data_IF_385521207454
#
_entry.id   IF_385521207454
#
_cell.length_a   1.000
_cell.length_b   1.000
_cell.length_c   1.000
_cell.angle_alpha   90.00
_cell.angle_beta   90.00
_cell.angle_gamma   90.00
#
_symmetry.space_group_name_H-M   'P 1'
#
loop_
_entity.id
_entity.type
_entity.pdbx_description
1 polymer ?
#
# COMPACT_ATOMS: atom_id res chain seq x y z
N UNK A 1 23.29 -4.15 3.34
CA UNK A 1 22.47 -3.97 4.43
C UNK A 1 21.93 -2.97 3.50
N UNK A 2 21.07 -2.69 2.60
CA UNK A 2 20.25 -1.42 1.87
C UNK A 2 19.56 -0.67 2.96
N UNK A 3 19.48 0.66 2.99
CA UNK A 3 18.87 1.48 3.81
C UNK A 3 16.84 0.98 3.82
N UNK A 4 16.36 0.73 2.92
CA UNK A 4 14.98 -0.32 2.97
C UNK A 4 14.92 -1.08 3.90
N UNK A 5 15.68 -1.88 4.18
CA UNK A 5 15.29 -2.95 4.98
C UNK A 5 15.00 -2.77 6.26
N UNK A 6 15.57 -1.40 7.33
CA UNK A 6 15.28 -1.37 8.63
C UNK A 6 14.78 -0.19 9.17
N UNK A 7 13.77 -0.21 9.71
CA UNK A 7 12.73 1.20 9.60
C UNK A 7 11.89 1.62 11.49
N UNK A 8 12.38 2.31 12.14
CA UNK A 8 12.37 2.09 13.28
C UNK A 8 10.31 2.43 13.21
N UNK A 9 10.00 2.89 12.87
CA UNK A 9 8.99 4.00 12.87
C UNK A 9 7.56 2.75 12.43
N UNK A 10 7.85 1.53 11.66
CA UNK A 10 6.99 0.44 11.50
C UNK A 10 7.07 -0.52 12.45
N UNK A 11 6.22 -1.28 13.47
CA UNK A 11 6.38 -1.98 13.98
C UNK A 11 5.69 -3.21 13.51
N UNK A 12 5.96 -4.14 14.55
CA UNK A 12 5.44 -5.87 14.42
C UNK A 12 3.85 -5.51 13.43
N UNK A 13 3.28 -6.72 12.87
CA UNK A 13 1.65 -6.67 12.72
C UNK A 13 1.34 -7.41 13.65
N UNK A 14 -0.08 -7.31 13.68
CA UNK A 14 -0.72 -7.97 14.85
C UNK A 14 -0.78 -9.55 14.45
N UNK A 15 -0.83 -9.97 13.19
CA UNK A 15 -0.84 -11.50 12.23
C UNK A 15 0.33 -11.38 11.33
N UNK A 16 0.91 -12.66 10.85
CA UNK A 16 2.06 -12.71 9.88
C UNK A 16 1.41 -12.42 8.28
N UNK A 17 0.84 -11.66 8.13
CA UNK A 17 0.89 -10.81 6.74
C UNK A 17 1.68 -11.36 5.53
N UNK A 18 1.64 -11.57 4.46
CA UNK A 18 3.21 -11.72 3.23
C UNK A 18 3.76 -10.00 3.30
N UNK A 19 5.06 -10.55 3.52
CA UNK A 19 6.14 -9.40 3.65
C UNK A 19 6.98 -8.92 5.10
N UNK A 20 6.45 -10.16 6.34
CA UNK A 20 6.71 -10.34 7.59
C UNK A 20 7.39 -11.14 7.22
N UNK A 21 8.75 -11.00 7.99
CA UNK A 21 9.64 -12.34 8.45
C UNK A 21 9.92 -12.77 10.03
N UNK A 22 9.08 -13.61 10.11
CA UNK A 22 8.96 -13.60 11.61
C UNK A 22 10.46 -14.41 12.43
N UNK A 23 10.24 -13.86 13.77
CA UNK A 23 11.87 -14.15 14.38
C UNK A 23 12.20 -15.87 14.40
N UNK A 24 13.30 -16.13 13.92
CA UNK A 24 13.63 -17.61 14.10
C UNK A 24 12.98 -18.08 15.22
N UNK A 25 12.39 -19.24 15.70
CA UNK A 25 11.38 -19.82 16.15
C UNK A 25 12.98 -20.74 16.57
N UNK A 26 13.37 -20.58 17.81
CA UNK A 26 14.97 -20.91 18.77
C UNK A 26 15.50 -22.41 18.40
N UNK A 27 16.65 -21.82 17.30
CA UNK A 27 17.72 -22.92 17.12
C UNK A 27 18.47 -22.46 16.48
N UNK A 28 19.32 -21.25 17.37
CA UNK A 28 20.90 -20.89 16.72
C UNK A 28 20.91 -19.78 17.41
N UNK A 29 22.02 -19.39 18.45
CA UNK A 29 22.40 -18.19 18.90
C UNK A 29 22.98 -17.18 18.61
N UNK A 30 22.63 -15.64 18.18
CA UNK A 30 23.75 -14.80 17.62
C UNK A 30 22.74 -14.46 16.03
N UNK A 31 21.58 -13.63 16.82
CA UNK A 31 20.90 -12.59 15.26
C UNK A 31 20.26 -12.01 16.47
N UNK A 32 20.41 -10.60 16.02
CA UNK A 32 20.05 -9.09 16.86
C UNK A 32 18.55 -8.88 16.79
N UNK A 33 18.01 -9.57 16.16
CA UNK A 33 16.47 -9.54 15.43
C UNK A 33 15.21 -10.45 16.17
N UNK A 34 15.38 -10.16 18.01
CA UNK A 34 14.23 -10.82 18.73
C UNK A 34 12.97 -10.45 18.24
N UNK A 35 12.20 -9.76 17.57
CA UNK A 35 10.94 -9.48 17.26
C UNK A 35 10.68 -9.69 15.82
N UNK A 36 11.01 -10.57 14.69
CA UNK A 36 11.09 -10.48 13.26
C UNK A 36 11.12 -9.04 12.59
N UNK A 37 11.01 -9.05 11.56
CA UNK A 37 11.05 -7.68 10.78
C UNK A 37 10.13 -7.77 8.91
N UNK A 38 10.28 -6.52 8.72
CA UNK A 38 9.45 -6.59 7.57
C UNK A 38 10.73 -6.55 6.44
N UNK A 39 10.39 -7.46 5.45
CA UNK A 39 11.09 -7.59 4.36
C UNK A 39 11.59 -6.54 3.42
N UNK A 40 10.75 -5.14 3.69
CA UNK A 40 11.31 -3.90 3.16
C UNK A 40 10.58 -3.01 4.35
N UNK A 41 11.27 -2.42 5.14
CA UNK A 41 10.64 -1.86 6.17
C UNK A 41 9.77 -0.42 5.52
N UNK A 42 10.69 -0.18 4.59
CA UNK A 42 10.07 1.43 3.65
C UNK A 42 8.95 1.24 2.78
N UNK A 43 8.69 -0.11 2.58
CA UNK A 43 7.44 -0.49 1.38
C UNK A 43 6.68 -0.21 2.78
N UNK A 44 6.48 -0.96 3.85
CA UNK A 44 5.83 -1.22 4.96
C UNK A 44 5.21 0.64 5.41
N UNK A 45 5.81 1.03 5.45
CA UNK A 45 5.91 2.97 5.99
C UNK A 45 5.26 3.26 4.70
N UNK A 46 5.57 3.29 3.69
CA UNK A 46 4.63 3.89 2.42
C UNK A 46 3.07 3.48 2.50
N UNK A 47 3.29 2.05 3.09
CA UNK A 47 1.62 1.06 2.70
C UNK A 47 0.96 1.59 3.59
N UNK A 48 1.50 1.90 4.96
CA UNK A 48 0.69 2.25 5.93
C UNK A 48 0.40 3.81 5.79
N UNK A 49 0.95 4.86 5.58
CA UNK A 49 0.67 6.34 5.09
C UNK A 49 0.00 6.22 4.10
N UNK A 50 0.23 5.75 2.73
CA UNK A 50 -0.66 5.98 1.93
C UNK A 50 -1.82 5.39 1.98
N UNK A 51 -2.02 4.35 2.64
CA UNK A 51 -3.75 3.70 3.09
C UNK A 51 -4.18 4.78 3.62
N UNK A 52 -3.77 5.37 4.51
CA UNK A 52 -4.26 6.24 5.91
C UNK A 52 -4.60 7.74 5.04
N UNK A 53 -4.29 7.83 4.13
CA UNK A 53 -3.58 9.18 3.33
C UNK A 53 -5.01 8.84 2.14
N UNK A 54 -4.99 7.59 1.49
CA UNK A 54 -6.23 7.19 0.45
C UNK A 54 -7.87 7.68 1.46
N UNK A 55 -7.54 6.64 2.92
CA UNK A 55 -8.80 7.11 3.56
C UNK A 55 -9.37 8.15 3.76
N UNK A 56 -8.96 8.86 4.19
CA UNK A 56 -9.24 10.46 4.22
C UNK A 56 -9.20 11.20 3.38
N UNK A 57 -9.11 10.43 2.17
CA UNK A 57 -9.64 11.20 0.94
C UNK A 57 -8.54 12.15 0.20
N UNK A 58 -7.28 12.07 0.71
CA UNK A 58 -5.97 12.65 0.46
C UNK A 58 -5.29 11.75 -0.67
N UNK A 59 -5.73 11.74 -1.34
CA UNK A 59 -6.11 10.96 -3.03
C UNK A 59 -4.66 10.88 -3.87
N UNK A 60 -4.30 12.92 -3.60
CA UNK A 60 -2.77 12.63 -4.31
C UNK A 60 -1.46 12.22 -3.97
N UNK A 61 -1.44 12.68 -2.37
CA UNK A 61 -0.45 12.59 -1.33
C UNK A 61 -0.77 10.86 -0.91
N UNK A 62 -1.64 10.44 -0.98
CA UNK A 62 -1.83 8.84 -1.19
C UNK A 62 -0.64 8.24 -2.39
N UNK A 63 -1.23 8.45 -3.35
CA UNK A 63 -0.57 8.03 -4.82
C UNK A 63 0.93 8.36 -4.64
N UNK A 64 1.61 9.65 -3.87
CA UNK A 64 2.83 10.04 -4.12
C UNK A 64 3.64 9.06 -2.96
N UNK A 65 3.03 8.69 -2.45
CA UNK A 65 3.75 7.68 -1.48
C UNK A 65 4.03 6.24 -1.78
N UNK A 66 2.87 5.55 -2.40
CA UNK A 66 3.37 4.70 -3.62
C UNK A 66 3.98 4.61 -4.41
N UNK A 67 4.09 5.55 -5.12
CA UNK A 67 4.79 6.06 -6.45
C UNK A 67 6.59 6.64 -6.50
N UNK A 68 6.90 6.86 -4.81
CA UNK A 68 8.01 7.18 -4.63
C UNK A 68 8.93 5.90 -4.26
N UNK A 69 7.73 5.02 -3.28
CA UNK A 69 8.44 3.58 -2.57
C UNK A 69 8.41 3.04 -4.17
N UNK A 70 7.74 2.75 -5.22
CA UNK A 70 7.76 2.13 -6.23
C UNK A 70 9.27 2.21 -7.10
N UNK A 71 9.77 3.01 -7.26
CA UNK A 71 11.17 3.58 -7.85
C UNK A 71 12.87 2.68 -7.23
N UNK A 72 11.93 1.96 -5.82
CA UNK A 72 13.28 1.02 -5.22
C UNK A 72 13.34 -0.31 -5.35
N UNK A 73 11.87 -0.69 -6.41
CA UNK A 73 11.63 -1.77 -6.42
C UNK A 73 12.45 -2.31 -8.52
N UNK A 74 12.76 -1.69 -8.86
CA UNK A 74 13.27 -1.86 -10.48
C UNK A 74 11.76 -2.33 -11.30
N UNK A 75 12.24 -3.34 -12.35
CA UNK A 75 10.93 -3.85 -12.80
C UNK A 75 10.40 -5.54 -12.23
N UNK A 76 9.15 -6.05 -12.09
CA UNK A 76 9.10 -6.75 -12.31
C UNK A 76 9.26 -7.68 -11.21
N UNK A 77 9.59 -7.60 -9.65
CA UNK A 77 9.28 -8.01 -8.84
C UNK A 77 7.75 -7.75 -8.13
N UNK A 78 7.47 -8.54 -7.00
CA UNK A 78 6.38 -8.11 -6.45
C UNK A 78 5.59 -7.30 -5.76
N UNK A 79 6.71 -6.43 -5.01
CA UNK A 79 6.88 -4.93 -4.67
C UNK A 79 6.55 -4.26 -5.50
N UNK A 80 7.34 -4.19 -6.78
CA UNK A 80 7.30 -2.87 -7.79
C UNK A 80 5.75 -3.13 -8.19
N UNK A 81 5.21 -4.50 -8.66
CA UNK A 81 4.02 -4.53 -9.30
C UNK A 81 2.87 -4.56 -8.30
N UNK A 82 2.95 -4.43 -6.73
CA UNK A 82 2.15 -3.90 -5.63
C UNK A 82 2.11 -2.08 -5.93
N UNK A 83 3.30 -1.63 -5.82
CA UNK A 83 3.49 -0.30 -5.76
C UNK A 83 2.50 0.30 -6.77
N UNK A 84 2.90 -0.10 -7.80
CA UNK A 84 2.26 0.10 -8.97
C UNK A 84 1.04 -0.02 -9.44
N UNK A 85 0.52 -0.64 -8.90
CA UNK A 85 -1.04 -1.04 -8.54
C UNK A 85 -1.92 -0.14 -8.11
N UNK A 86 -1.28 0.15 -6.61
CA UNK A 86 -1.27 1.12 -5.28
C UNK A 86 -1.60 2.64 -6.03
N UNK A 87 -0.44 3.37 -6.74
CA UNK A 87 -0.22 4.46 -7.54
C UNK A 87 -1.88 4.55 -8.34
N UNK A 88 -2.04 2.99 -9.24
CA UNK A 88 -3.16 3.47 -10.24
C UNK A 88 -4.88 3.39 -9.07
N UNK A 89 -4.38 2.75 -7.85
CA UNK A 89 -5.62 2.56 -7.13
C UNK A 89 -5.89 4.38 -7.07
N UNK A 90 -4.78 5.12 -6.54
CA UNK A 90 -5.05 5.89 -5.46
C UNK A 90 -5.62 7.26 -6.89
N UNK A 91 -4.33 7.12 -8.12
CA UNK A 91 -5.16 8.35 -8.89
C UNK A 91 -6.57 7.75 -9.93
N UNK A 92 -7.11 6.59 -9.59
CA UNK A 92 -8.36 6.41 -10.18
C UNK A 92 -9.69 6.50 -9.04
N UNK A 93 -9.20 6.66 -8.10
CA UNK A 93 -10.25 7.44 -6.95
C UNK A 93 -10.09 8.60 -7.58
N UNK A 94 -8.94 9.30 -7.20
CA UNK A 94 -8.74 10.63 -7.63
C UNK A 94 -9.51 11.28 -8.53
N UNK A 95 -9.61 10.51 -9.63
CA UNK A 95 -9.91 10.95 -11.07
C UNK A 95 -11.22 11.15 -11.11
N UNK A 96 -12.03 10.35 -10.31
CA UNK A 96 -13.21 10.52 -10.14
C UNK A 96 -14.19 11.18 -9.10
N UNK A 97 -13.11 11.67 -8.23
CA UNK A 97 -13.87 12.48 -7.00
C UNK A 97 -13.27 14.12 -7.13
N UNK A 98 -12.57 14.83 -7.72
CA UNK A 98 -11.90 15.38 -8.27
C UNK A 98 -12.11 16.41 -9.51
N UNK A 99 -12.52 15.08 -10.29
CA UNK A 99 -12.42 15.31 -11.89
C UNK A 99 -13.69 14.95 -12.29
N UNK A 100 -15.17 13.98 -11.75
CA UNK A 100 -16.06 13.44 -11.88
C UNK A 100 -15.53 12.76 -13.23
N UNK A 101 -14.48 12.15 -13.65
CA UNK A 101 -14.04 11.08 -14.66
C UNK A 101 -13.69 9.89 -14.28
N UNK A 102 -15.53 9.39 -14.47
CA UNK A 102 -15.38 7.75 -14.11
C UNK A 102 -14.88 6.96 -15.39
N UNK A 103 -14.39 7.17 -16.52
CA UNK A 103 -13.67 6.93 -18.23
C UNK A 103 -12.03 7.15 -17.04
N UNK A 104 -11.58 7.99 -16.48
CA UNK A 104 -10.27 8.24 -16.17
C UNK A 104 -9.99 6.82 -15.21
N UNK A 105 -11.03 6.55 -14.27
CA UNK A 105 -10.98 5.95 -12.94
C UNK A 105 -10.96 3.89 -13.54
N UNK A 106 -12.19 4.08 -14.56
CA UNK A 106 -12.14 2.40 -15.09
C UNK A 106 -10.42 2.49 -16.21
N UNK A 107 -10.15 3.43 -16.39
CA UNK A 107 -8.77 3.12 -17.29
C UNK A 107 -7.58 2.66 -16.54
N UNK A 108 -7.62 3.69 -15.14
CA UNK A 108 -6.55 2.97 -14.25
C UNK A 108 -6.88 2.00 -13.10
N UNK A 109 -7.96 1.63 -13.28
CA UNK A 109 -8.41 0.71 -12.44
C UNK A 109 -8.03 -0.99 -13.29
N UNK A 110 -8.46 -1.03 -14.84
CA UNK A 110 -8.13 -1.93 -15.39
C UNK A 110 -6.59 -2.29 -15.25
N UNK A 111 -5.77 -1.23 -15.65
CA UNK A 111 -4.40 -1.56 -15.13
C UNK A 111 -3.80 -1.75 -13.97
N UNK A 112 -4.73 -1.15 -12.97
CA UNK A 112 -3.99 -2.01 -11.86
C UNK A 112 -4.56 -3.50 -11.43
N UNK A 113 -5.42 -3.87 -11.75
CA UNK A 113 -5.90 -5.23 -11.45
C UNK A 113 -4.87 -6.22 -12.54
N UNK A 114 -4.41 -5.96 -13.23
CA UNK A 114 -3.26 -6.14 -14.16
C UNK A 114 -2.14 -6.28 -13.16
N UNK A 115 -1.61 -5.24 -12.65
CA UNK A 115 -0.56 -4.84 -11.83
C UNK A 115 -0.92 -6.06 -10.34
N UNK A 116 -1.34 -5.73 -10.08
CA UNK A 116 -1.97 -6.45 -8.79
C UNK A 116 -2.64 -8.08 -8.80
N UNK A 117 -2.34 -8.59 -9.92
CA UNK A 117 -2.53 -10.08 -10.24
C UNK A 117 -1.20 -10.67 -10.11
N UNK A 118 -1.34 -11.70 -9.06
CA UNK A 118 -0.39 -12.84 -8.85
C UNK A 118 0.40 -11.90 -7.56
N UNK A 119 0.36 -10.67 -7.29
CA UNK A 119 0.71 -10.08 -5.86
C UNK A 119 -0.37 -10.68 -4.66
N UNK A 120 0.10 -11.54 -3.04
CA UNK A 120 -0.12 -11.75 -2.07
C UNK A 120 -1.66 -11.29 -1.95
N UNK A 121 -2.69 -12.04 -1.47
CA UNK A 121 -3.76 -11.43 -0.71
C UNK A 121 -3.45 -10.45 0.50
N UNK A 122 -2.98 -10.54 1.05
CA UNK A 122 -2.39 -10.17 2.18
C UNK A 122 -1.35 -9.56 2.75
N UNK A 123 -0.52 -8.87 0.89
CA UNK A 123 0.70 -8.18 1.10
C UNK A 123 0.53 -7.34 2.07
N UNK A 124 2.19 -6.84 2.49
CA UNK A 124 2.37 -5.74 3.52
C UNK A 124 0.98 -5.48 4.47
N UNK A 125 0.32 -6.69 4.96
CA UNK A 125 -1.20 -6.21 5.86
C UNK A 125 -2.24 -5.76 4.66
N UNK A 126 -2.05 -4.93 3.48
CA UNK A 126 -3.43 -4.77 2.92
C UNK A 126 -4.08 -5.98 2.59
N UNK A 127 -5.48 -5.87 2.66
CA UNK A 127 -6.53 -6.86 1.92
C UNK A 127 -6.82 -6.67 0.77
N UNK A 128 -5.69 -6.92 -0.15
CA UNK A 128 -5.52 -6.56 -1.58
C UNK A 128 -6.76 -7.69 -2.34
N UNK A 129 -7.45 -8.89 -1.55
CA UNK A 129 -8.59 -9.52 -1.92
C UNK A 129 -9.84 -8.73 -1.94
N UNK A 130 -10.16 -8.01 -1.10
CA UNK A 130 -11.16 -6.29 -0.68
C UNK A 130 -10.58 -5.58 -2.03
N UNK A 131 -9.38 -5.31 -2.60
CA UNK A 131 -8.94 -4.10 -3.08
C UNK A 131 -9.62 -4.52 -4.60
N UNK A 132 -9.15 -5.59 -5.08
CA UNK A 132 -9.24 -6.21 -6.14
C UNK A 132 -10.94 -6.51 -6.40
N UNK A 133 -11.65 -6.82 -5.30
CA UNK A 133 -12.96 -6.81 -5.38
C UNK A 133 -13.45 -5.85 -6.16
N UNK A 134 -13.46 -4.67 -4.77
CA UNK A 134 -13.46 -3.44 -5.11
C UNK A 134 -13.39 -2.59 -6.68
N UNK A 135 -12.18 -2.56 -6.95
CA UNK A 135 -11.60 -2.12 -8.61
C UNK A 135 -12.14 -3.07 -9.42
N UNK A 136 -12.68 -4.26 -9.00
CA UNK A 136 -13.91 -4.74 -10.08
C UNK A 136 -15.09 -4.70 -10.69
N UNK A 137 -15.43 -4.13 -9.00
CA UNK A 137 -16.82 -3.68 -9.18
C UNK A 137 -17.30 -1.96 -9.25
N UNK A 138 -16.28 -1.46 -9.48
CA UNK A 138 -16.12 -0.55 -9.94
C UNK A 138 -16.31 0.08 -11.50
N UNK A 139 -15.42 -0.90 -12.30
CA UNK A 139 -15.23 -1.29 -13.77
C UNK A 139 -16.97 -1.25 -14.44
N UNK A 140 -17.98 -1.49 -13.34
CA UNK A 140 -18.94 -1.46 -13.72
C UNK A 140 -20.38 -0.60 -13.48
N UNK A 141 -20.08 0.17 -12.04
CA UNK A 141 -20.48 0.55 -11.40
C UNK A 141 -19.62 1.81 -10.44
N UNK A 142 -18.45 3.08 -10.93
CA UNK A 142 -17.90 3.73 -10.39
C UNK A 142 -18.55 4.56 -8.86
N UNK A 143 -19.42 4.06 -8.85
CA UNK A 143 -19.39 4.68 -7.41
C UNK A 143 -19.70 4.12 -6.07
N UNK A 144 -19.31 2.62 -6.26
CA UNK A 144 -18.36 1.59 -5.51
C UNK A 144 -17.34 2.06 -4.60
N UNK A 145 -16.31 3.67 -5.29
CA UNK A 145 -15.54 4.07 -4.47
C UNK A 145 -15.79 4.96 -3.25
N UNK A 146 -17.18 5.66 -3.74
CA UNK A 146 -17.33 7.00 -2.94
C UNK A 146 -17.74 7.13 -1.23
N UNK A 147 -17.63 5.65 -0.87
CA UNK A 147 -17.73 5.24 0.52
C UNK A 147 -16.49 4.49 1.11
N UNK A 148 -15.80 3.99 0.19
CA UNK A 148 -14.70 2.87 0.69
C UNK A 148 -13.27 3.51 0.75
N UNK A 149 -12.77 2.50 2.01
CA UNK A 149 -11.80 2.68 2.67
C UNK A 149 -11.20 1.42 2.55
N UNK A 150 -9.49 1.34 2.07
CA UNK A 150 -8.61 0.47 1.98
C UNK A 150 -8.37 -0.20 3.33
N UNK A 151 -8.57 -1.88 3.56
CA UNK A 151 -8.22 -2.34 4.66
C UNK A 151 -6.75 -2.44 4.70
N UNK A 152 -6.32 -2.72 6.13
CA UNK A 152 -5.00 -2.91 6.64
C UNK A 152 -4.77 -2.95 7.53
N UNK A 153 -4.47 -4.22 7.97
CA UNK A 153 -3.84 -4.91 9.35
C UNK A 153 -5.52 -5.05 9.96
N UNK A 154 -6.55 -5.28 9.46
CA UNK A 154 -8.08 -6.12 9.65
C UNK A 154 -8.51 -4.19 10.17
N UNK A 155 -8.08 -3.14 9.74
CA UNK A 155 -8.66 -2.25 10.24
C UNK A 155 -8.67 -1.19 8.82
N UNK A 156 -9.54 -0.29 8.87
CA UNK A 156 -9.56 0.44 8.23
C UNK A 156 -9.42 2.30 8.70
N UNK A 157 -7.72 2.75 9.13
CA UNK A 157 -7.26 4.30 9.65
C UNK A 157 -7.53 4.90 9.00
N UNK A 158 -7.77 5.96 9.39
CA UNK A 158 -7.41 7.56 8.16
C UNK A 158 -6.27 8.15 8.45
N UNK A 159 -5.89 9.25 7.59
CA UNK A 159 -4.71 10.15 8.48
C UNK A 159 -4.97 10.79 9.49
N UNK A 160 -3.83 11.27 9.87
CA UNK A 160 -3.06 11.93 11.18
C UNK A 160 -1.88 12.68 10.40
N UNK A 161 -1.41 13.73 10.98
CA UNK A 161 -0.55 14.27 10.74
C UNK A 161 0.87 13.86 10.82
N UNK A 162 0.92 12.78 11.40
CA UNK A 162 2.37 12.72 10.68
C UNK A 162 2.61 11.71 9.57
N UNK A 163 1.52 11.24 9.07
CA UNK A 163 1.19 10.89 7.45
C UNK A 163 0.99 12.43 6.44
N UNK A 164 0.91 13.34 6.71
CA UNK A 164 0.92 14.53 5.32
C UNK A 164 2.15 14.51 5.97
N UNK A 165 2.63 14.98 7.38
CA UNK A 165 4.44 15.40 7.63
C UNK A 165 5.13 14.21 6.75
N UNK A 166 5.12 13.20 6.70
CA UNK A 166 5.70 11.78 5.93
C UNK A 166 6.04 12.16 4.96
N UNK A 167 4.51 12.63 3.90
CA UNK A 167 4.33 13.04 1.90
C UNK A 167 5.24 14.05 2.06
N UNK A 168 5.31 15.23 2.79
CA UNK A 168 5.87 16.58 2.49
C UNK A 168 7.46 15.88 2.33
N UNK A 169 7.39 15.56 3.75
CA UNK A 169 8.90 15.43 3.59
C UNK A 169 9.91 14.63 2.76
N UNK A 170 8.89 13.98 1.61
CA UNK A 170 9.07 12.69 0.17
C UNK A 170 9.67 14.04 -0.64
N UNK A 171 8.76 15.54 -1.10
CA UNK A 171 8.63 16.13 -1.92
C UNK A 171 9.88 16.77 -1.76
N UNK A 172 10.37 16.71 -0.83
CA UNK A 172 11.67 18.41 -0.41
C UNK A 172 13.30 17.75 -1.31
#
# INVERSE_FOLDING_TARGET
>A
MDEHTNDPSVGPPANEPTGWVPAASEAGAGSDTEGGHWEHATLRRATLHGVRLFNDGAYHESHDCFELEWYNYGRGSTESQFCHGMVQVAAGVYKRVDFENDEGLRSLFRTALQYLQGVPRDFYGVDLLEVRTVLTNALENPARVDDWWIPIDGERPVAGPADYEYVAALEE
#
